data_IF_204756753237
#
_entry.id   IF_204756753237
#
_cell.length_a   1.000
_cell.length_b   1.000
_cell.length_c   1.000
_cell.angle_alpha   90.00
_cell.angle_beta   90.00
_cell.angle_gamma   90.00
#
_symmetry.space_group_name_H-M   'P 1'
#
loop_
_entity.id
_entity.type
_entity.pdbx_description
1 polymer ?
#
# COMPACT_ATOMS: atom_id res chain seq x y z
N UNK A 1 7.86 -15.82 -35.77
CA UNK A 1 7.22 -14.93 -34.58
C UNK A 1 7.62 -15.75 -33.62
N UNK A 2 8.65 -14.62 -32.80
CA UNK A 2 8.80 -15.37 -31.63
C UNK A 2 7.89 -14.73 -30.57
N UNK A 3 7.96 -15.50 -29.63
CA UNK A 3 7.03 -15.14 -28.85
C UNK A 3 8.00 -14.21 -27.87
N UNK A 4 7.17 -13.25 -27.61
CA UNK A 4 8.18 -12.11 -26.13
C UNK A 4 7.32 -13.11 -25.08
N UNK A 5 8.56 -13.73 -24.18
CA UNK A 5 8.70 -14.30 -23.14
C UNK A 5 8.81 -13.20 -22.33
N UNK A 6 7.21 -12.33 -21.24
CA UNK A 6 7.32 -11.40 -20.76
C UNK A 6 8.14 -12.02 -19.24
N UNK A 7 8.21 -13.30 -18.66
CA UNK A 7 9.06 -13.84 -17.20
C UNK A 7 10.11 -13.42 -17.79
N UNK A 8 10.60 -13.52 -18.98
CA UNK A 8 11.86 -13.23 -19.25
C UNK A 8 12.16 -12.09 -19.01
N UNK A 9 11.47 -11.10 -19.67
CA UNK A 9 12.02 -9.82 -20.13
C UNK A 9 11.39 -8.58 -18.66
N UNK A 10 10.80 -9.32 -17.71
CA UNK A 10 10.98 -8.93 -16.65
C UNK A 10 11.51 -9.42 -15.46
N UNK A 11 12.63 -10.35 -15.61
CA UNK A 11 13.64 -10.58 -14.87
C UNK A 11 13.40 -11.21 -13.69
N UNK A 12 12.13 -12.18 -14.14
CA UNK A 12 11.74 -13.10 -12.90
C UNK A 12 12.85 -14.49 -13.05
N UNK A 13 13.40 -14.31 -12.14
CA UNK A 13 14.70 -15.50 -12.33
C UNK A 13 14.30 -16.17 -10.60
N UNK A 14 14.14 -15.97 -9.92
CA UNK A 14 14.02 -15.89 -8.15
C UNK A 14 12.90 -16.52 -7.55
N UNK A 15 12.64 -17.68 -8.30
CA UNK A 15 11.29 -18.56 -7.80
C UNK A 15 11.34 -18.20 -6.10
N UNK A 16 12.87 -19.02 -5.47
CA UNK A 16 12.89 -18.91 -4.13
C UNK A 16 11.95 -17.49 -3.41
N UNK A 17 12.55 -16.32 -3.93
CA UNK A 17 11.82 -15.24 -3.18
C UNK A 17 10.32 -15.05 -3.06
N UNK A 18 9.83 -15.45 -4.44
CA UNK A 18 8.51 -15.60 -4.43
C UNK A 18 7.92 -16.46 -3.24
N UNK A 19 8.13 -17.74 -3.50
CA UNK A 19 7.55 -18.76 -2.72
C UNK A 19 8.00 -18.61 -1.08
N UNK A 20 9.20 -17.68 -0.51
CA UNK A 20 9.44 -17.48 1.03
C UNK A 20 8.16 -16.00 1.03
N UNK A 21 7.70 -15.15 0.49
CA UNK A 21 7.02 -14.42 0.33
C UNK A 21 5.50 -15.03 0.51
N UNK A 22 5.20 -15.75 -0.42
CA UNK A 22 3.81 -16.54 -0.18
C UNK A 22 3.75 -17.73 1.17
N UNK A 23 4.81 -17.90 1.78
CA UNK A 23 4.41 -18.82 3.12
C UNK A 23 4.12 -17.75 4.13
N UNK A 24 4.99 -16.25 4.22
CA UNK A 24 4.90 -15.52 5.13
C UNK A 24 3.41 -14.87 4.63
N UNK A 25 2.38 -14.45 3.48
CA UNK A 25 1.40 -14.59 2.97
C UNK A 25 0.53 -15.26 3.60
N UNK A 26 0.91 -16.63 3.58
CA UNK A 26 -0.75 -17.69 3.52
C UNK A 26 -1.38 -17.51 5.48
N UNK A 27 -0.30 -17.34 6.08
CA UNK A 27 -0.70 -16.94 7.64
C UNK A 27 -1.12 -15.80 8.27
N UNK A 28 -0.71 -14.80 6.96
CA UNK A 28 -1.57 -13.77 7.50
C UNK A 28 -2.94 -13.66 6.98
N UNK A 29 -3.41 -14.47 5.42
CA UNK A 29 -4.60 -14.31 5.64
C UNK A 29 -5.54 -15.35 6.01
N UNK A 30 -4.95 -16.32 6.24
CA UNK A 30 -5.39 -17.16 7.46
C UNK A 30 -6.29 -16.75 8.39
N UNK A 31 -5.19 -15.78 8.65
CA UNK A 31 -5.04 -14.86 10.34
C UNK A 31 -6.58 -13.38 10.02
N UNK A 32 -5.94 -12.58 8.82
CA UNK A 32 -7.32 -11.82 8.48
C UNK A 32 -8.84 -12.89 8.05
N UNK A 33 -8.88 -13.65 7.98
CA UNK A 33 -10.15 -14.00 7.08
C UNK A 33 -10.82 -14.47 8.73
N UNK A 34 -9.85 -15.19 9.83
CA UNK A 34 -10.27 -15.33 10.69
C UNK A 34 -10.58 -13.79 11.50
N UNK A 35 -9.91 -13.06 11.19
CA UNK A 35 -10.18 -11.62 11.98
C UNK A 35 -11.35 -11.61 11.31
N UNK A 36 -11.98 -10.72 9.95
CA UNK A 36 -12.70 -10.78 9.58
C UNK A 36 -13.92 -11.06 9.41
N UNK A 37 -14.45 -12.40 9.75
CA UNK A 37 -15.28 -13.50 10.31
C UNK A 37 -15.96 -12.80 11.34
N UNK A 38 -15.14 -12.53 12.65
CA UNK A 38 -15.00 -12.48 13.85
C UNK A 38 -15.47 -10.65 14.44
N UNK A 39 -14.70 -9.78 13.24
CA UNK A 39 -15.15 -8.16 13.47
C UNK A 39 -15.12 -7.94 12.34
N UNK A 40 -16.03 -7.75 11.27
CA UNK A 40 -16.15 -6.65 10.50
C UNK A 40 -16.09 -5.48 10.13
N UNK A 41 -14.71 -5.22 9.97
CA UNK A 41 -13.94 -4.04 9.96
C UNK A 41 -13.22 -3.97 8.75
N UNK A 42 -14.14 -2.94 7.77
CA UNK A 42 -13.72 -2.61 6.30
C UNK A 42 -12.18 -3.01 6.19
N UNK A 43 -11.34 -2.79 7.07
CA UNK A 43 -9.63 -2.83 7.36
C UNK A 43 -9.33 -4.25 7.06
N UNK A 44 -10.59 -5.35 8.00
CA UNK A 44 -9.58 -6.62 7.84
C UNK A 44 -9.96 -7.14 6.06
N UNK A 45 -11.56 -6.71 5.75
CA UNK A 45 -12.22 -7.14 4.35
C UNK A 45 -10.50 -6.87 3.05
N UNK A 46 -10.32 -5.70 3.26
CA UNK A 46 -9.63 -4.90 2.47
C UNK A 46 -7.91 -5.42 2.14
N UNK A 47 -7.44 -5.54 3.67
CA UNK A 47 -6.18 -6.64 3.72
C UNK A 47 -6.24 -8.22 3.43
N UNK A 48 -7.05 -8.68 3.88
CA UNK A 48 -7.87 -9.79 3.46
C UNK A 48 -7.56 -10.14 1.44
N UNK A 49 -8.26 -9.66 0.81
CA UNK A 49 -8.48 -9.31 -0.69
C UNK A 49 -7.03 -8.86 -1.10
N UNK A 50 -6.52 -7.82 -0.18
CA UNK A 50 -4.60 -7.84 -1.03
C UNK A 50 -3.90 -9.24 -0.89
N UNK A 51 -3.84 -9.43 0.37
CA UNK A 51 -2.93 -10.59 0.25
C UNK A 51 -3.42 -11.71 -0.35
N UNK A 52 -4.87 -12.10 -0.97
CA UNK A 52 -5.65 -12.83 -1.76
C UNK A 52 -4.97 -12.91 -2.79
N UNK A 53 -4.77 -11.45 -3.37
CA UNK A 53 -3.78 -11.60 -4.56
C UNK A 53 -3.00 -11.14 -4.77
N UNK A 54 -2.06 -10.95 -4.20
CA UNK A 54 -0.41 -12.09 -4.04
C UNK A 54 -0.55 -13.23 -3.70
N UNK A 55 -0.82 -14.08 -3.52
CA UNK A 55 -0.82 -15.52 -3.80
C UNK A 55 -1.51 -15.97 -5.16
N UNK A 56 -2.60 -15.27 -5.64
CA UNK A 56 -2.96 -15.79 -6.60
C UNK A 56 -2.14 -15.85 -7.91
N UNK A 57 -1.30 -14.87 -7.45
CA UNK A 57 -0.38 -14.11 -9.04
C UNK A 57 0.93 -14.96 -8.47
N UNK A 58 1.16 -15.76 -7.62
CA UNK A 58 2.49 -16.83 -7.37
C UNK A 58 2.54 -17.97 -8.09
N UNK A 59 1.09 -18.58 -8.76
CA UNK A 59 1.09 -19.68 -9.67
C UNK A 59 1.44 -19.60 -10.69
N UNK A 60 2.56 -20.34 -11.11
CA UNK A 60 3.75 -20.43 -12.50
C UNK A 60 3.03 -20.01 -14.06
N UNK A 61 2.04 -19.98 -13.91
CA UNK A 61 1.15 -20.82 -15.37
C UNK A 61 0.74 -19.00 -15.82
N UNK A 62 1.29 -17.93 -15.49
CA UNK A 62 0.17 -16.39 -15.69
C UNK A 62 1.46 -15.66 -16.31
N UNK A 63 2.61 -15.49 -16.17
CA UNK A 63 3.89 -14.25 -17.15
C UNK A 63 3.41 -14.79 -18.71
N UNK A 64 3.13 -15.29 -18.99
CA UNK A 64 2.80 -15.12 -21.12
C UNK A 64 1.57 -14.85 -21.01
N UNK A 65 0.94 -14.04 -20.47
CA UNK A 65 -0.49 -13.60 -20.71
C UNK A 65 -0.15 -11.94 -20.60
N UNK A 66 -0.62 -10.75 -21.22
CA UNK A 66 -0.80 -9.57 -21.11
C UNK A 66 -1.74 -8.95 -20.05
N UNK A 67 -2.94 -9.65 -20.43
CA UNK A 67 -4.13 -9.70 -19.36
C UNK A 67 -3.61 -10.02 -17.74
N UNK A 68 -3.11 -11.17 -17.62
CA UNK A 68 -2.47 -11.14 -16.46
C UNK A 68 -1.70 -10.08 -15.79
N UNK A 69 -0.62 -9.51 -16.29
CA UNK A 69 0.22 -8.57 -16.39
C UNK A 69 -0.93 -7.51 -15.99
N UNK A 70 -1.83 -7.27 -16.91
CA UNK A 70 -2.50 -5.77 -16.35
C UNK A 70 -3.74 -6.05 -14.93
N UNK A 71 -3.98 -7.61 -15.09
CA UNK A 71 -4.39 -7.60 -13.81
C UNK A 71 -3.85 -7.02 -12.71
N UNK A 72 -2.26 -7.81 -12.64
CA UNK A 72 -1.44 -7.95 -11.46
C UNK A 72 -0.93 -6.68 -11.08
N UNK A 73 -0.82 -5.37 -11.80
CA UNK A 73 -0.51 -3.97 -11.65
C UNK A 73 -1.78 -3.14 -11.11
N UNK A 74 -2.92 -3.83 -11.44
CA UNK A 74 -4.07 -3.35 -10.80
C UNK A 74 -4.08 -4.08 -9.73
N UNK A 75 -4.23 -5.04 -9.49
CA UNK A 75 -4.31 -5.45 -8.21
C UNK A 75 -3.16 -4.96 -7.29
N UNK A 76 -1.79 -4.71 -7.12
CA UNK A 76 -1.02 -3.97 -6.71
C UNK A 76 -1.14 -2.58 -6.33
N UNK A 77 -2.02 -1.69 -7.41
CA UNK A 77 -2.02 -0.73 -7.16
C UNK A 77 -3.69 -0.57 -6.46
N UNK A 78 -4.63 -1.33 -6.31
CA UNK A 78 -5.74 -1.62 -5.52
C UNK A 78 -5.22 -2.28 -3.89
N UNK A 79 -4.38 -2.85 -3.84
CA UNK A 79 -3.59 -3.30 -3.07
C UNK A 79 -2.88 -1.67 -1.96
N UNK A 80 -2.17 -0.74 -2.83
CA UNK A 80 -1.79 0.24 -2.21
C UNK A 80 -3.01 0.77 -1.57
N UNK A 81 -3.45 1.44 -2.65
CA UNK A 81 -4.74 2.26 -2.04
C UNK A 81 -5.30 2.00 -0.91
N UNK A 82 -5.38 0.13 -0.71
CA UNK A 82 -6.32 -0.39 0.97
C UNK A 82 -5.31 0.30 2.05
N UNK A 83 -3.93 -0.13 1.76
CA UNK A 83 -3.21 -0.42 2.96
C UNK A 83 -2.63 1.14 3.46
N UNK A 84 -2.76 2.28 2.17
CA UNK A 84 -2.82 4.07 2.45
C UNK A 84 -3.96 4.34 3.19
N UNK A 85 -5.11 3.97 2.79
CA UNK A 85 -6.44 4.43 3.16
C UNK A 85 -6.54 3.85 5.27
N UNK A 86 -6.05 2.81 4.84
CA UNK A 86 -5.78 2.14 6.29
C UNK A 86 -5.52 2.76 7.16
N UNK A 87 -3.78 2.91 6.77
CA UNK A 87 -2.79 4.48 7.51
C UNK A 87 -3.24 5.05 7.94
N UNK A 88 -3.81 6.16 6.57
CA UNK A 88 -4.51 7.32 6.84
C UNK A 88 -6.05 7.51 7.80
N UNK A 89 -6.73 6.26 7.99
CA UNK A 89 -7.69 6.15 8.52
C UNK A 89 -7.42 6.31 9.86
N UNK A 90 -6.40 5.37 10.41
CA UNK A 90 -5.74 4.76 11.69
C UNK A 90 -4.96 6.20 12.45
N UNK A 91 -4.56 6.98 10.98
CA UNK A 91 -4.05 8.15 11.80
C UNK A 91 -5.47 9.06 12.65
N UNK A 92 -5.66 9.14 11.76
CA UNK A 92 -7.03 9.83 12.11
C UNK A 92 -8.16 9.92 13.43
N UNK A 93 -8.48 8.33 13.40
CA UNK A 93 -9.10 7.67 14.86
C UNK A 93 -8.62 7.81 15.88
N UNK A 94 -7.09 7.53 15.48
CA UNK A 94 -6.46 7.98 16.92
C UNK A 94 -6.39 9.38 17.27
N UNK A 95 -6.34 10.49 16.40
CA UNK A 95 -6.03 12.01 16.73
C UNK A 95 -7.43 12.73 16.88
N UNK A 96 -8.57 11.70 16.92
CA UNK A 96 -9.90 12.14 17.91
C UNK A 96 -10.29 11.42 18.92
N UNK A 97 -9.27 10.16 19.18
CA UNK A 97 -9.38 9.66 20.22
C UNK A 97 -8.38 10.52 21.31
N UNK A 98 -7.60 11.17 20.98
CA UNK A 98 -6.74 11.75 21.67
C UNK A 98 -7.13 13.33 22.33
N UNK A 99 -8.49 13.71 21.50
CA UNK A 99 -8.43 14.81 21.76
C UNK A 99 -7.83 15.93 21.52
N UNK A 100 -6.66 15.79 20.85
CA UNK A 100 -5.60 17.03 20.34
C UNK A 100 -5.77 17.88 19.68
N UNK A 101 -5.86 18.66 20.08
CA UNK A 101 -6.11 20.32 18.79
C UNK A 101 -6.19 20.26 17.82
N UNK A 102 -6.58 20.38 16.75
CA UNK A 102 -6.40 20.10 15.33
C UNK A 102 -5.05 21.36 15.09
N UNK A 103 -4.15 20.51 14.20
CA UNK A 103 -3.54 21.19 13.45
C UNK A 103 -4.00 21.91 12.29
N UNK A 104 -3.64 23.85 13.24
CA UNK A 104 -4.45 24.89 12.26
C UNK A 104 -3.77 24.93 11.44
N UNK A 105 -3.11 24.20 10.20
CA UNK A 105 -2.52 24.70 8.62
C UNK A 105 -3.77 24.08 8.15
N UNK A 106 -4.51 25.35 7.18
CA UNK A 106 -5.39 25.57 6.09
C UNK A 106 -5.40 24.40 5.11
N UNK A 107 -4.13 23.87 4.71
CA UNK A 107 -3.62 22.95 3.29
C UNK A 107 -4.12 21.71 4.02
N UNK A 108 -3.44 21.34 5.49
CA UNK A 108 -3.40 20.03 5.77
C UNK A 108 -4.94 19.46 6.42
N UNK A 109 -6.26 20.82 6.30
CA UNK A 109 -7.59 20.41 6.99
C UNK A 109 -8.01 19.66 5.78
N UNK A 110 -8.17 19.93 4.75
CA UNK A 110 -8.48 19.83 3.28
C UNK A 110 -8.04 18.32 2.89
N UNK A 111 -6.80 17.99 3.40
CA UNK A 111 -6.60 16.46 3.33
C UNK A 111 -6.63 15.71 4.22
N UNK A 112 -7.13 16.24 5.87
CA UNK A 112 -7.81 15.54 6.61
C UNK A 112 -9.31 14.75 6.33
N UNK A 113 -10.21 15.22 5.28
CA UNK A 113 -11.14 14.65 5.35
C UNK A 113 -11.10 13.64 4.56
N UNK A 114 -11.41 12.52 4.79
CA UNK A 114 -11.52 11.27 5.00
C UNK A 114 -11.95 11.21 3.13
N UNK A 115 -13.46 11.73 2.77
CA UNK A 115 -13.84 11.56 1.70
C UNK A 115 -12.82 12.09 0.37
N UNK A 116 -12.31 13.24 0.75
CA UNK A 116 -11.19 13.70 -0.56
C UNK A 116 -10.08 12.94 -0.33
N UNK A 117 -9.59 12.46 0.92
CA UNK A 117 -8.27 11.72 0.62
C UNK A 117 -8.70 10.34 -0.07
N UNK A 118 -10.26 9.90 0.10
CA UNK A 118 -10.78 8.64 -0.48
C UNK A 118 -10.69 8.82 -2.30
N UNK A 119 -11.24 10.11 -2.66
CA UNK A 119 -11.93 10.44 -3.82
C UNK A 119 -10.13 10.26 -4.76
N UNK A 120 -9.57 11.24 -4.43
CA UNK A 120 -8.04 11.27 -4.61
C UNK A 120 -7.00 10.44 -5.15
N UNK A 121 -7.43 9.00 -3.70
CA UNK A 121 -7.00 7.89 -4.03
C UNK A 121 -7.52 7.11 -5.41
N UNK A 122 -8.64 7.50 -5.33
CA UNK A 122 -9.70 6.11 -6.20
C UNK A 122 -8.85 6.64 -7.41
N UNK A 123 -8.89 8.53 -7.75
CA UNK A 123 -8.34 8.94 -8.70
C UNK A 123 -7.25 8.11 -9.21
N UNK A 124 -6.10 8.32 -8.08
CA UNK A 124 -4.80 7.43 -8.72
C UNK A 124 -5.43 6.30 -8.83
N UNK A 125 -5.54 5.08 -8.88
CA UNK A 125 -6.04 3.92 -9.01
C UNK A 125 -6.51 4.09 -10.45
N UNK A 126 -7.82 4.62 -10.72
CA UNK A 126 -8.34 4.56 -12.03
C UNK A 126 -7.45 5.46 -13.14
N UNK A 127 -6.35 6.49 -12.52
CA UNK A 127 -5.34 6.26 -13.44
C UNK A 127 -4.16 5.46 -14.21
N UNK A 128 -4.29 4.85 -12.87
CA UNK A 128 -2.89 3.84 -13.07
C UNK A 128 -3.78 2.42 -13.60
N UNK A 129 -4.69 2.10 -13.65
CA UNK A 129 -5.52 1.12 -14.76
C UNK A 129 -5.30 1.38 -16.13
N UNK A 130 -5.88 3.15 -16.49
CA UNK A 130 -6.18 3.63 -17.47
C UNK A 130 -4.79 3.73 -18.33
N UNK A 131 -3.99 3.88 -17.71
CA UNK A 131 -2.08 4.06 -17.65
C UNK A 131 -1.69 2.93 -19.01
N UNK A 132 -1.41 1.84 -17.57
CA UNK A 132 -1.60 0.83 -17.88
C UNK A 132 -2.41 -0.42 -19.06
N UNK A 133 -3.47 -0.22 -19.34
CA UNK A 133 -4.11 -0.66 -20.10
C UNK A 133 -3.48 0.24 -21.51
N UNK A 134 -3.55 1.34 -21.55
CA UNK A 134 -3.13 2.41 -22.34
C UNK A 134 -1.78 2.19 -23.14
N UNK A 135 -0.91 1.80 -22.03
CA UNK A 135 0.42 1.94 -22.29
C UNK A 135 0.60 0.34 -23.27
N UNK A 136 -0.31 -0.56 -23.18
CA UNK A 136 0.11 -1.56 -23.96
C UNK A 136 -0.14 -2.00 -25.01
N UNK A 137 -1.16 -0.84 -25.23
CA UNK A 137 -2.02 -0.86 -26.85
C UNK A 137 -1.08 -0.62 -28.02
N UNK A 138 -1.08 -1.46 -29.26
CA UNK A 138 0.18 -1.67 -30.07
C UNK A 138 0.08 0.08 -31.19
N UNK A 139 -1.40 1.12 -30.40
CA UNK A 139 -0.98 2.66 -31.07
C UNK A 139 -0.26 3.06 -29.99
N UNK A 140 0.82 3.76 -30.86
CA UNK A 140 1.86 4.64 -30.43
C UNK A 140 1.68 6.08 -29.47
N UNK A 141 0.43 6.31 -29.98
CA UNK A 141 -0.23 7.72 -29.69
C UNK A 141 -0.95 7.03 -28.19
N UNK A 142 -1.33 6.25 -28.14
CA UNK A 142 -2.10 5.66 -26.56
C UNK A 142 -1.22 5.14 -25.99
N UNK A 143 -0.06 4.67 -25.95
CA UNK A 143 0.77 4.01 -25.18
C UNK A 143 1.70 5.14 -24.58
N UNK A 144 2.15 6.22 -25.53
CA UNK A 144 2.90 7.21 -24.81
C UNK A 144 1.75 8.09 -23.89
N UNK A 145 0.57 8.20 -24.03
CA UNK A 145 -0.20 8.73 -23.05
C UNK A 145 -0.27 7.60 -21.55
N UNK A 146 -0.60 6.31 -21.99
CA UNK A 146 -0.55 5.47 -20.97
C UNK A 146 0.72 5.20 -20.05
N UNK A 147 1.56 5.50 -20.54
CA UNK A 147 2.33 5.74 -20.04
C UNK A 147 2.96 7.07 -19.00
N UNK A 148 2.13 8.02 -19.85
CA UNK A 148 1.99 9.58 -18.84
C UNK A 148 1.00 9.52 -17.86
N UNK A 149 0.10 9.07 -18.19
CA UNK A 149 -1.02 8.71 -16.97
C UNK A 149 -0.56 7.49 -15.70
N UNK A 150 0.09 6.60 -15.96
CA UNK A 150 1.01 5.48 -15.23
C UNK A 150 1.79 6.81 -14.58
N UNK A 151 2.77 7.53 -14.68
CA UNK A 151 3.32 8.67 -14.11
C UNK A 151 2.99 8.80 -12.96
N UNK A 152 1.72 9.51 -13.61
CA UNK A 152 0.93 10.79 -13.06
C UNK A 152 0.14 9.48 -11.39
N UNK A 153 -0.20 8.81 -11.99
CA UNK A 153 -0.76 7.77 -11.01
C UNK A 153 0.35 7.82 -10.00
N UNK A 154 1.25 7.15 -9.72
CA UNK A 154 2.62 6.91 -9.06
C UNK A 154 2.94 8.41 -8.18
N UNK A 155 2.86 9.48 -8.99
CA UNK A 155 3.15 10.79 -7.96
C UNK A 155 2.12 11.26 -7.48
N UNK A 156 0.75 10.72 -7.84
CA UNK A 156 -0.55 11.22 -6.74
C UNK A 156 -0.29 10.06 -5.29
N UNK A 157 0.07 9.59 -5.40
CA UNK A 157 0.16 7.95 -4.75
C UNK A 157 1.52 8.48 -3.91
N UNK A 158 2.54 8.79 -4.21
CA UNK A 158 3.68 9.10 -3.55
C UNK A 158 2.78 10.49 -3.00
N UNK A 159 2.70 11.45 -3.10
CA UNK A 159 2.04 12.94 -2.70
C UNK A 159 1.37 12.67 -1.39
N UNK A 160 0.07 11.86 -1.73
CA UNK A 160 -0.65 11.17 -0.53
C UNK A 160 -0.26 10.38 0.19
N UNK A 161 0.84 9.74 0.30
CA UNK A 161 2.12 8.79 0.80
C UNK A 161 2.77 10.24 2.06
N UNK A 162 2.78 11.17 1.52
CA UNK A 162 3.98 11.99 2.40
C UNK A 162 2.96 12.94 2.90
N UNK A 163 1.86 13.33 2.20
CA UNK A 163 0.66 13.62 3.38
C UNK A 163 0.44 12.86 4.49
N UNK A 164 -0.02 11.71 4.39
CA UNK A 164 0.00 10.42 5.21
C UNK A 164 1.15 10.66 6.01
N UNK A 165 2.16 10.64 5.85
CA UNK A 165 3.37 10.74 6.87
C UNK A 165 3.40 11.65 7.87
N UNK A 166 3.52 13.29 6.75
CA UNK A 166 3.28 14.32 7.67
C UNK A 166 2.00 14.38 8.56
N UNK A 167 1.06 13.92 8.61
CA UNK A 167 -0.07 13.71 9.98
C UNK A 167 0.28 12.73 10.41
N UNK A 168 1.06 11.60 10.34
CA UNK A 168 1.37 10.63 11.41
C UNK A 168 2.33 11.59 12.04
N UNK A 169 3.11 12.12 11.62
CA UNK A 169 4.47 12.59 12.09
C UNK A 169 3.89 14.05 12.94
N UNK A 170 2.92 14.51 12.72
CA UNK A 170 2.26 15.86 13.49
C UNK A 170 1.57 15.27 14.60
N UNK A 171 1.44 14.38 14.56
CA UNK A 171 0.07 13.44 15.83
C UNK A 171 1.59 13.01 16.96
N UNK A 172 2.43 12.59 15.96
CA UNK A 172 3.87 12.26 17.05
C UNK A 172 4.00 13.62 17.86
N UNK A 173 4.03 14.68 17.44
CA UNK A 173 5.40 15.60 17.99
C UNK A 173 4.10 16.12 18.92
N UNK A 174 2.83 16.54 18.46
CA UNK A 174 1.61 16.93 19.30
C UNK A 174 1.40 16.33 20.86
N UNK A 175 1.60 15.34 21.04
CA UNK A 175 1.41 14.21 22.52
C UNK A 175 3.10 14.02 23.39
N UNK A 176 3.93 14.80 22.68
CA UNK A 176 5.19 14.98 23.27
C UNK A 176 4.36 16.36 24.72
N UNK A 177 3.27 16.98 24.08
CA UNK A 177 3.27 17.74 25.54
C UNK A 177 1.68 16.90 26.60
N UNK A 178 1.34 16.10 26.33
CA UNK A 178 0.38 15.28 27.15
C UNK A 178 0.91 13.96 27.83
N UNK A 179 0.32 13.71 29.05
CA UNK A 179 0.77 13.12 30.23
C UNK A 179 1.24 11.73 29.68
N UNK A 180 2.02 10.88 29.89
CA UNK A 180 1.90 9.69 29.25
C UNK A 180 0.94 8.68 29.83
N UNK A 181 -0.11 8.29 28.70
CA UNK A 181 -1.52 7.30 29.30
C UNK A 181 -0.22 5.94 29.53
N UNK A 182 -0.77 5.37 30.85
CA UNK A 182 -0.47 4.16 31.41
C UNK A 182 -0.78 2.93 30.54
N UNK A 183 -1.39 3.18 29.34
CA UNK A 183 -2.17 1.92 28.54
C UNK A 183 -1.03 1.62 27.48
N UNK A 184 -0.86 0.24 27.14
CA UNK A 184 0.17 0.05 26.61
C UNK A 184 -0.05 -0.38 24.98
N UNK A 185 -1.46 0.00 24.29
CA UNK A 185 -1.79 0.42 23.76
C UNK A 185 -2.02 1.96 22.69
N UNK A 186 -2.05 2.44 23.66
CA UNK A 186 -1.39 4.15 23.46
C UNK A 186 -0.25 3.84 23.28
N UNK A 187 0.90 3.70 24.10
CA UNK A 187 2.19 3.62 24.06
C UNK A 187 2.48 3.38 22.38
N UNK A 188 2.44 1.80 22.42
CA UNK A 188 3.02 1.31 21.31
C UNK A 188 1.96 1.42 19.93
N UNK A 189 1.07 2.12 19.98
CA UNK A 189 0.09 2.22 18.95
C UNK A 189 0.53 3.11 17.69
N UNK A 190 1.72 4.34 18.58
CA UNK A 190 2.11 5.56 17.81
C UNK A 190 3.48 4.65 17.03
N UNK A 191 4.31 3.99 17.64
CA UNK A 191 5.24 3.83 17.00
C UNK A 191 5.09 2.71 16.01
N UNK A 192 3.97 1.82 15.94
CA UNK A 192 3.67 1.12 15.22
C UNK A 192 3.10 2.04 13.76
N UNK A 193 2.06 2.94 13.70
CA UNK A 193 2.22 4.02 13.15
C UNK A 193 3.37 4.93 12.43
N UNK A 194 4.28 5.06 12.87
CA UNK A 194 5.34 5.62 12.78
C UNK A 194 6.27 4.87 11.50
N UNK A 195 6.01 3.21 11.84
CA UNK A 195 6.67 2.50 11.34
C UNK A 195 6.30 1.80 10.05
N UNK A 196 5.10 2.00 10.10
CA UNK A 196 3.69 2.14 8.45
C UNK A 196 4.19 3.17 8.00
N UNK A 197 4.25 4.06 8.63
CA UNK A 197 4.24 5.37 7.67
C UNK A 197 5.75 5.36 6.69
N UNK A 198 6.84 5.07 7.55
CA UNK A 198 7.98 4.99 7.37
C UNK A 198 8.17 3.85 5.83
N UNK A 199 7.46 3.02 6.42
CA UNK A 199 7.45 1.56 5.29
C UNK A 199 6.61 1.98 3.65
N UNK A 200 5.61 2.85 4.41
CA UNK A 200 5.05 3.41 2.76
C UNK A 200 6.03 4.14 1.92
N UNK A 201 6.66 5.18 2.96
CA UNK A 201 7.71 6.18 1.87
C UNK A 201 8.71 5.27 1.15
N UNK A 202 9.34 4.72 2.04
CA UNK A 202 9.90 3.82 0.91
C UNK A 202 9.69 3.34 0.25
N UNK A 203 8.85 2.41 -0.06
CA UNK A 203 8.10 2.03 -1.08
C UNK A 203 8.01 3.02 -2.52
N UNK A 204 7.53 4.00 -1.64
CA UNK A 204 6.78 4.92 -2.54
C UNK A 204 8.30 5.81 -3.28
N UNK A 205 8.85 6.46 -2.39
CA UNK A 205 10.16 6.59 -3.09
C UNK A 205 10.68 5.96 -3.93
N UNK A 206 11.03 4.33 -3.63
CA UNK A 206 11.87 3.59 -4.83
C UNK A 206 10.83 3.48 -5.60
N UNK A 207 9.93 3.62 -6.21
CA UNK A 207 8.77 3.73 -7.28
C UNK A 207 8.80 4.87 -8.25
N UNK A 208 8.78 5.96 -7.61
CA UNK A 208 8.99 7.28 -8.07
C UNK A 208 10.70 7.50 -8.92
N UNK A 209 11.57 7.19 -8.26
CA UNK A 209 12.83 7.20 -8.31
C UNK A 209 13.37 6.37 -9.27
N UNK A 210 12.67 5.37 -9.61
CA UNK A 210 12.51 4.12 -11.03
C UNK A 210 11.34 4.16 -11.86
N UNK A 211 11.05 5.13 -11.60
CA UNK A 211 9.95 5.49 -12.69
C UNK A 211 10.16 5.64 -14.15
N UNK A 212 11.21 6.21 -14.49
CA UNK A 212 11.68 6.24 -15.57
C UNK A 212 12.20 5.24 -16.29
N UNK A 213 12.54 4.02 -15.16
CA UNK A 213 13.77 2.78 -15.90
C UNK A 213 12.70 1.69 -15.59
N UNK A 214 11.71 1.03 -16.20
CA UNK A 214 11.05 -0.21 -16.09
C UNK A 214 11.55 -1.35 -15.82
N UNK A 215 13.16 -1.40 -16.40
CA UNK A 215 13.52 -2.50 -15.99
C UNK A 215 14.42 -2.43 -14.87
N UNK A 216 14.78 -1.34 -14.05
CA UNK A 216 15.26 -1.50 -12.53
C UNK A 216 13.92 -1.41 -12.09
N UNK A 217 12.94 -0.67 -11.97
CA UNK A 217 12.28 -0.72 -11.29
C UNK A 217 11.40 -2.34 -10.93
N UNK A 218 11.44 -2.77 -12.05
CA UNK A 218 11.07 -4.74 -11.84
C UNK A 218 12.63 -5.59 -11.60
N UNK A 219 13.49 -5.45 -11.25
CA UNK A 219 14.81 -5.97 -10.87
C UNK A 219 14.40 -6.71 -9.54
N UNK A 220 14.48 -7.96 -9.53
CA UNK A 220 13.69 -8.70 -8.10
C UNK A 220 14.78 -8.27 -6.92
N UNK A 221 16.11 -8.17 -7.29
CA UNK A 221 17.04 -7.46 -5.96
C UNK A 221 16.54 -6.24 -5.48
N UNK A 222 15.77 -5.71 -6.34
CA UNK A 222 15.62 -4.19 -6.00
C UNK A 222 13.93 -3.95 -5.34
N UNK A 223 13.22 -4.76 -6.20
CA UNK A 223 11.82 -5.27 -5.90
C UNK A 223 11.12 -5.57 -4.43
N UNK A 224 12.02 -6.42 -4.09
CA UNK A 224 11.82 -7.55 -2.91
C UNK A 224 12.01 -6.96 -1.73
N UNK A 225 13.20 -5.96 -1.80
CA UNK A 225 13.67 -5.27 -0.42
C UNK A 225 12.81 -3.90 -0.37
N UNK A 226 12.68 -3.06 -1.45
CA UNK A 226 11.98 -1.90 -1.82
C UNK A 226 10.63 -1.38 -1.54
N UNK A 227 10.07 -2.88 -2.35
CA UNK A 227 8.77 -2.82 -2.44
C UNK A 227 7.90 -3.74 -1.68
N UNK A 228 7.99 -4.91 -1.81
CA UNK A 228 7.52 -6.66 -1.31
C UNK A 228 7.78 -6.50 0.44
N UNK A 229 9.06 -5.81 0.98
CA UNK A 229 8.98 -6.08 2.84
C UNK A 229 8.64 -5.35 2.74
N UNK A 230 8.98 -4.00 2.39
CA UNK A 230 7.86 -2.89 3.58
C UNK A 230 5.85 -3.05 3.29
N UNK A 231 5.99 -3.81 2.11
CA UNK A 231 4.26 -4.13 2.35
C UNK A 231 3.89 -5.20 3.29
N UNK A 232 4.99 -6.16 2.91
CA UNK A 232 4.90 -7.56 4.10
C UNK A 232 4.64 -6.98 5.76
N UNK A 233 5.43 -6.18 5.73
CA UNK A 233 5.98 -4.85 7.34
C UNK A 233 4.82 -4.24 8.04
N UNK A 234 4.55 -3.96 6.83
CA UNK A 234 3.57 -2.85 6.93
C UNK A 234 2.21 -3.85 7.41
N UNK A 235 2.12 -4.73 6.50
CA UNK A 235 0.42 -5.64 6.81
C UNK A 235 1.09 -6.28 8.30
N UNK A 236 1.94 -6.66 8.96
CA UNK A 236 2.05 -7.14 9.85
C UNK A 236 2.02 -6.47 11.01
N UNK A 237 2.45 -5.09 10.46
CA UNK A 237 2.23 -3.85 11.79
C UNK A 237 1.01 -3.95 11.84
N UNK A 238 0.24 -3.60 10.74
CA UNK A 238 -1.93 -3.79 11.09
C UNK A 238 -2.63 -4.68 11.83
N UNK A 239 -1.73 -5.92 11.57
CA UNK A 239 -2.18 -7.18 12.75
C UNK A 239 -2.19 -7.17 14.28
N UNK A 240 -0.79 -6.73 14.08
CA UNK A 240 -0.58 -6.40 15.95
C UNK A 240 -1.70 -4.80 16.40
N UNK A 241 -1.42 -4.34 15.62
CA UNK A 241 -2.10 -2.64 16.06
C UNK A 241 -3.51 -2.74 16.10
N UNK A 242 -4.26 -3.68 15.04
CA UNK A 242 -5.79 -4.37 15.15
C UNK A 242 -6.31 -4.94 16.26
N UNK A 243 -5.42 -6.12 16.34
CA UNK A 243 -6.12 -7.07 17.49
C UNK A 243 -6.04 -6.78 19.10
N UNK A 244 -5.62 -5.71 19.26
CA UNK A 244 -5.46 -5.29 20.67
C UNK A 244 -6.68 -3.89 20.64
N UNK A 245 -7.19 -3.36 19.67
CA UNK A 245 -8.57 -2.40 19.65
C UNK A 245 -9.78 -3.09 20.28
N UNK A 246 -9.68 -4.42 20.19
CA UNK A 246 -10.36 -5.39 20.17
C UNK A 246 -10.47 -5.90 21.63
N UNK A 247 -9.12 -5.92 22.22
CA UNK A 247 -9.24 -6.17 23.62
C UNK A 247 -9.62 -5.33 24.83
N UNK A 248 -9.74 -3.60 24.15
CA UNK A 248 -9.65 -2.75 24.85
C UNK A 248 -11.15 -2.67 24.78
N UNK A 249 -11.81 -2.83 24.48
CA UNK A 249 -13.79 -3.20 24.54
C UNK A 249 -14.05 -4.22 25.06
N UNK A 250 -13.54 -5.07 25.51
CA UNK A 250 -13.88 -6.33 26.49
C UNK A 250 -13.10 -6.07 27.56
#
# INVERSE_FOLDING_TARGET
MSSIDYATAFGYKSIPAAVVFAIVYLPLVLWFIRQSIRNTTYIYISLTVFCLSEILITSESLGENLNVFIADEIMFGVGFFALLFSAFTLVLDREISTGAPPVQQVSLRILRDRRLFRIILVIGVALGIMGTTDSTSSDTSKASRGTTLRRTSTILFTALTFIQAVQTGLAFAQQGTKAPSNYWGDRNGKQILARISLLLIVREVFLVVTISDSARQNEEILWYPFVALPEVLAVMCYSISQTRKVRALL
#
